data_IF_164646775405
#
_entry.id   IF_164646775405
#
_cell.length_a   1.000
_cell.length_b   1.000
_cell.length_c   1.000
_cell.angle_alpha   90.00
_cell.angle_beta   90.00
_cell.angle_gamma   90.00
#
_symmetry.space_group_name_H-M   'P 1'
#
loop_
_entity.id
_entity.type
_entity.pdbx_description
1 polymer ?
#
# COMPACT_ATOMS: atom_id res chain seq x y z
N UNK A 1 9.60 -23.45 29.21
CA UNK A 1 10.14 -21.80 28.63
C UNK A 1 11.14 -22.47 27.89
N UNK A 2 11.28 -21.92 26.48
CA UNK A 2 12.62 -22.49 25.75
C UNK A 2 13.43 -21.23 25.46
N UNK A 3 14.45 -21.05 26.37
CA UNK A 3 15.17 -20.13 25.67
C UNK A 3 15.27 -19.84 24.44
N UNK A 4 14.85 -18.84 23.71
CA UNK A 4 15.40 -18.82 21.99
C UNK A 4 16.38 -17.83 22.56
N UNK A 5 17.39 -18.86 21.93
CA UNK A 5 18.96 -18.22 21.75
C UNK A 5 19.22 -16.85 20.40
N UNK A 6 19.25 -15.86 20.44
CA UNK A 6 19.67 -15.10 19.61
C UNK A 6 20.56 -15.56 18.51
N UNK A 7 20.59 -15.77 17.49
CA UNK A 7 21.31 -16.66 16.52
C UNK A 7 22.03 -14.70 16.07
N UNK A 8 22.82 -14.37 17.12
CA UNK A 8 23.66 -13.61 16.83
C UNK A 8 24.76 -13.65 15.16
N UNK A 9 24.82 -13.12 14.34
CA UNK A 9 25.22 -12.87 13.15
C UNK A 9 26.67 -12.99 13.68
N UNK A 10 27.80 -13.74 13.09
CA UNK A 10 28.91 -13.27 13.36
C UNK A 10 29.63 -13.52 11.80
N UNK A 11 30.09 -12.16 12.01
CA UNK A 11 30.40 -10.90 10.56
C UNK A 11 31.49 -12.21 10.02
N UNK A 12 32.46 -12.51 10.89
CA UNK A 12 33.71 -13.50 10.45
C UNK A 12 33.35 -15.32 10.36
N UNK A 13 32.23 -15.55 10.12
CA UNK A 13 31.60 -16.70 9.43
C UNK A 13 30.71 -16.83 8.76
N UNK A 14 30.71 -16.02 7.62
CA UNK A 14 30.20 -16.13 6.29
C UNK A 14 30.79 -17.19 5.54
N UNK A 15 30.18 -17.88 4.92
CA UNK A 15 28.62 -17.28 4.62
C UNK A 15 27.79 -18.34 6.08
N UNK A 16 26.64 -18.06 6.46
CA UNK A 16 25.71 -18.93 7.52
C UNK A 16 24.76 -19.14 7.80
N UNK A 17 24.38 -20.14 7.35
CA UNK A 17 22.91 -20.70 7.97
C UNK A 17 22.19 -19.94 8.84
N UNK A 18 21.18 -19.56 8.46
CA UNK A 18 19.96 -18.44 9.58
C UNK A 18 18.92 -18.82 9.58
N UNK A 19 17.99 -19.64 8.60
CA UNK A 19 17.03 -20.43 8.28
C UNK A 19 16.41 -21.34 7.32
N UNK A 20 15.71 -21.50 7.04
CA UNK A 20 15.21 -23.05 6.55
C UNK A 20 13.79 -22.09 5.75
N UNK A 21 13.31 -22.24 4.23
CA UNK A 21 11.98 -21.56 3.62
C UNK A 21 11.08 -22.50 3.65
N UNK A 22 10.25 -21.90 4.48
CA UNK A 22 8.72 -22.73 5.15
C UNK A 22 7.93 -23.12 3.75
N UNK A 23 7.63 -21.91 3.23
CA UNK A 23 6.63 -21.75 1.83
C UNK A 23 7.41 -20.65 0.49
N UNK A 24 7.12 -21.37 -0.41
CA UNK A 24 7.16 -20.27 -1.87
C UNK A 24 5.75 -19.92 -2.06
N UNK A 25 5.45 -19.04 -2.13
CA UNK A 25 4.17 -18.60 -2.63
C UNK A 25 3.65 -17.75 -3.88
N UNK A 26 2.78 -17.73 -4.93
CA UNK A 26 2.44 -16.95 -6.17
C UNK A 26 1.11 -16.78 -5.80
N UNK A 27 1.16 -15.45 -6.74
CA UNK A 27 -0.44 -15.12 -6.42
C UNK A 27 -0.89 -14.55 -7.98
N UNK A 28 -2.04 -14.97 -8.94
CA UNK A 28 -2.49 -14.33 -9.90
C UNK A 28 -3.36 -13.00 -9.46
N UNK A 29 -3.15 -11.79 -10.65
CA UNK A 29 -4.54 -10.87 -10.33
C UNK A 29 -6.07 -11.00 -10.43
N UNK A 30 -6.74 -11.26 -9.58
CA UNK A 30 -8.14 -11.34 -9.62
C UNK A 30 -8.40 -9.89 -8.97
N UNK A 31 -9.85 -9.96 -9.03
CA UNK A 31 -10.92 -8.96 -8.00
C UNK A 31 -10.84 -9.05 -6.92
N UNK A 32 -10.62 -8.47 -5.72
CA UNK A 32 -10.70 -8.66 -4.49
C UNK A 32 -11.52 -7.24 -3.81
N UNK A 33 -11.92 -7.93 -2.41
CA UNK A 33 -12.43 -6.68 -1.55
C UNK A 33 -13.70 -6.44 -2.57
N UNK A 34 -13.67 -5.41 -3.30
CA UNK A 34 -14.39 -4.77 -4.02
C UNK A 34 -14.37 -5.14 -5.59
N UNK A 35 -15.56 -5.15 -6.70
CA UNK A 35 -15.39 -5.65 -7.98
C UNK A 35 -14.47 -4.72 -9.05
N UNK A 36 -14.01 -3.61 -8.65
CA UNK A 36 -13.02 -2.52 -9.24
C UNK A 36 -11.95 -2.70 -8.66
N UNK A 37 -11.52 -3.31 -7.23
CA UNK A 37 -10.35 -3.59 -6.79
C UNK A 37 -9.92 -5.08 -7.18
N UNK A 38 -8.32 -4.61 -7.91
CA UNK A 38 -7.77 -5.95 -8.90
C UNK A 38 -6.25 -5.76 -7.66
N UNK A 39 -6.52 -7.41 -7.28
CA UNK A 39 -4.62 -6.99 -5.93
C UNK A 39 -4.37 -9.01 -6.31
N UNK A 40 -2.93 -8.98 -6.19
CA UNK A 40 -2.45 -10.72 -6.32
C UNK A 40 -2.19 -10.48 -4.62
N UNK A 41 -2.63 -10.01 -3.79
CA UNK A 41 -2.13 -10.42 -2.44
C UNK A 41 -2.65 -11.78 -1.97
N UNK A 42 -3.66 -12.34 -2.78
CA UNK A 42 -4.27 -13.91 -1.88
C UNK A 42 -3.30 -14.71 -2.77
N UNK A 43 -2.00 -15.03 -2.38
CA UNK A 43 -0.65 -16.19 -2.60
C UNK A 43 -1.01 -17.24 -1.96
N UNK A 44 -0.98 -18.23 -2.51
CA UNK A 44 -1.00 -19.59 -2.62
C UNK A 44 0.42 -20.70 -2.53
N UNK A 45 0.49 -21.40 -1.64
CA UNK A 45 1.99 -22.07 -1.71
C UNK A 45 2.16 -22.89 -2.78
N UNK A 46 3.40 -22.74 -3.35
CA UNK A 46 3.73 -23.50 -4.30
C UNK A 46 4.06 -25.20 -3.84
N UNK A 47 3.62 -26.28 -4.81
CA UNK A 47 4.30 -27.99 -4.47
C UNK A 47 5.32 -28.27 -5.22
N UNK A 48 5.81 -27.07 -5.94
CA UNK A 48 6.90 -27.87 -6.95
C UNK A 48 8.00 -26.47 -7.33
N UNK A 49 9.43 -27.16 -7.42
CA UNK A 49 10.05 -25.52 -7.60
C UNK A 49 9.83 -24.95 -8.70
N UNK A 50 10.09 -23.56 -8.25
CA UNK A 50 9.85 -22.02 -9.14
C UNK A 50 10.90 -21.46 -9.64
N UNK A 51 11.19 -21.27 -10.76
CA UNK A 51 12.31 -20.44 -11.21
C UNK A 51 11.75 -18.77 -10.97
N UNK A 52 12.86 -17.91 -9.82
CA UNK A 52 12.69 -16.97 -9.44
C UNK A 52 14.21 -16.03 -10.79
N UNK A 53 13.08 -15.28 -10.72
CA UNK A 53 14.31 -13.88 -12.05
C UNK A 53 14.14 -12.78 -11.39
N UNK A 54 15.13 -11.78 -11.92
CA UNK A 54 15.15 -10.49 -11.66
C UNK A 54 13.63 -9.72 -11.13
N UNK A 55 12.54 -10.22 -12.11
CA UNK A 55 11.37 -9.59 -11.41
C UNK A 55 10.55 -10.60 -10.31
N UNK A 56 11.09 -11.53 -10.11
CA UNK A 56 10.34 -12.39 -9.01
C UNK A 56 10.31 -13.88 -9.84
N UNK A 57 9.48 -14.60 -8.36
CA UNK A 57 9.06 -15.82 -9.13
C UNK A 57 8.03 -16.11 -10.45
N UNK A 58 8.41 -17.03 -11.58
CA UNK A 58 7.66 -17.00 -12.25
C UNK A 58 5.99 -17.39 -12.27
N UNK A 59 5.20 -16.98 -12.98
CA UNK A 59 3.75 -17.09 -12.43
C UNK A 59 3.20 -16.26 -11.14
N UNK A 60 3.95 -15.65 -10.85
CA UNK A 60 3.74 -14.28 -9.69
C UNK A 60 3.14 -13.40 -10.38
N UNK A 61 2.03 -11.96 -9.74
CA UNK A 61 1.83 -11.15 -10.83
C UNK A 61 1.64 -10.24 -9.91
N UNK A 62 1.47 -8.78 -10.19
CA UNK A 62 1.56 -7.44 -9.33
C UNK A 62 0.40 -6.81 -9.89
N UNK A 63 -0.68 -6.48 -9.36
CA UNK A 63 -1.77 -5.77 -10.42
C UNK A 63 -1.31 -4.45 -9.82
N UNK A 64 -0.25 -3.78 -9.53
CA UNK A 64 0.21 -2.00 -8.79
C UNK A 64 1.26 -2.23 -9.41
N UNK A 65 1.56 -0.89 -10.48
CA UNK A 65 2.91 -1.03 -10.97
C UNK A 65 4.29 -0.71 -9.90
N UNK A 66 3.98 -0.16 -8.81
CA UNK A 66 4.90 0.19 -7.93
C UNK A 66 5.15 -0.86 -7.29
N UNK A 67 4.44 -2.28 -7.13
CA UNK A 67 4.45 -3.30 -5.93
C UNK A 67 5.32 -4.34 -6.74
N UNK A 68 5.86 -4.15 -7.96
CA UNK A 68 7.01 -4.67 -8.98
C UNK A 68 7.97 -4.21 -8.94
N UNK A 69 8.70 -4.62 -9.85
CA UNK A 69 10.03 -4.35 -10.63
C UNK A 69 11.73 -4.57 -9.61
N UNK A 70 12.72 -4.57 -9.87
CA UNK A 70 13.99 -5.10 -9.72
C UNK A 70 14.08 -5.04 -8.22
N UNK A 71 13.81 -3.69 -7.54
CA UNK A 71 14.13 -3.75 -6.07
C UNK A 71 12.82 -4.53 -4.89
N UNK A 72 11.96 -5.03 -5.59
CA UNK A 72 10.68 -5.61 -5.35
C UNK A 72 10.19 -6.69 -5.69
N UNK A 73 11.48 -7.86 -6.36
CA UNK A 73 10.89 -8.89 -6.86
C UNK A 73 10.44 -10.15 -6.01
N UNK A 74 10.57 -10.30 -4.50
CA UNK A 74 10.08 -10.97 -3.86
C UNK A 74 10.12 -10.09 -2.57
N UNK A 75 8.70 -10.52 -1.93
CA UNK A 75 8.50 -10.53 -1.05
C UNK A 75 8.77 -11.87 0.76
N UNK A 76 9.27 -11.11 1.66
CA UNK A 76 9.27 -12.00 2.81
C UNK A 76 8.03 -11.46 3.87
N UNK A 77 7.95 -12.41 4.79
CA UNK A 77 7.35 -12.24 5.60
C UNK A 77 7.72 -13.40 7.18
N UNK A 78 7.87 -13.23 8.01
CA UNK A 78 8.01 -13.97 9.42
C UNK A 78 7.31 -14.74 9.93
N UNK A 79 6.81 -15.42 9.80
CA UNK A 79 5.37 -17.09 10.44
C UNK A 79 5.53 -16.55 11.44
N UNK A 80 6.49 -15.88 12.56
CA UNK A 80 6.00 -15.89 14.35
C UNK A 80 5.25 -15.02 13.97
N UNK A 81 4.84 -13.68 13.15
CA UNK A 81 4.20 -12.90 13.42
C UNK A 81 2.88 -13.26 13.33
N UNK A 82 2.64 -14.08 12.78
CA UNK A 82 1.09 -14.58 12.82
C UNK A 82 0.90 -15.37 14.17
N UNK A 83 1.10 -16.05 14.94
CA UNK A 83 1.48 -16.23 16.22
C UNK A 83 0.69 -15.30 17.06
N UNK A 84 2.03 -13.97 17.00
CA UNK A 84 1.72 -12.81 17.71
C UNK A 84 0.35 -12.09 17.30
N UNK A 85 -0.14 -12.04 16.43
CA UNK A 85 -1.56 -11.18 15.80
C UNK A 85 -2.67 -11.95 16.29
N UNK A 86 -2.72 -13.43 16.11
CA UNK A 86 -3.96 -14.09 16.59
C UNK A 86 -3.59 -14.12 18.08
N UNK A 87 -2.95 -13.59 19.03
CA UNK A 87 -2.92 -13.61 20.44
C UNK A 87 -3.37 -11.88 20.56
N UNK A 88 -2.97 -10.98 19.83
CA UNK A 88 -3.55 -9.56 19.89
C UNK A 88 -4.16 -9.41 19.70
N UNK A 89 -5.17 -10.48 18.49
CA UNK A 89 -6.73 -9.93 17.48
C UNK A 89 -7.28 -11.36 17.77
N UNK A 90 -7.60 -11.57 18.80
CA UNK A 90 -8.36 -13.12 18.67
C UNK A 90 -9.98 -13.00 18.26
N UNK A 91 -10.29 -11.87 17.88
CA UNK A 91 -11.65 -12.25 17.24
C UNK A 91 -11.73 -12.72 15.40
N UNK A 92 -10.09 -11.91 15.18
CA UNK A 92 -9.76 -12.44 14.27
C UNK A 92 -8.68 -13.44 13.61
N UNK A 93 -8.59 -14.22 14.25
CA UNK A 93 -7.24 -15.19 14.23
C UNK A 93 -7.49 -16.29 12.98
N UNK A 94 -8.65 -16.48 12.51
CA UNK A 94 -9.21 -17.55 11.52
C UNK A 94 -8.40 -16.56 10.25
N UNK A 95 -8.73 -15.48 10.18
CA UNK A 95 -7.36 -14.69 9.13
C UNK A 95 -5.95 -15.02 9.00
N UNK A 96 -5.20 -14.95 10.16
CA UNK A 96 -3.87 -14.62 10.37
C UNK A 96 -3.13 -16.10 10.21
N UNK A 97 -3.40 -16.50 8.68
CA UNK A 97 -2.85 -17.49 8.06
C UNK A 97 -1.24 -17.17 6.98
N UNK A 98 -1.05 -17.88 6.97
CA UNK A 98 0.83 -18.35 6.32
C UNK A 98 0.25 -17.07 4.85
N UNK A 99 0.88 -16.37 4.04
CA UNK A 99 0.41 -15.89 2.98
C UNK A 99 -0.82 -14.83 3.01
N UNK A 100 -1.23 -14.46 4.63
CA UNK A 100 -2.17 -13.15 4.99
C UNK A 100 -1.34 -11.88 4.29
N UNK A 101 -0.11 -11.61 4.52
CA UNK A 101 0.08 -10.47 3.98
C UNK A 101 1.10 -10.21 2.92
N UNK A 102 0.46 -11.40 1.70
CA UNK A 102 0.66 -11.15 0.25
C UNK A 102 2.05 -11.74 0.11
N UNK A 103 3.08 -11.83 1.21
CA UNK A 103 4.41 -12.70 0.93
C UNK A 103 4.38 -14.00 -0.20
N UNK A 104 5.78 -13.67 -0.80
CA UNK A 104 6.14 -15.21 -1.73
C UNK A 104 7.01 -16.00 -0.80
N UNK A 105 7.82 -15.05 -0.06
CA UNK A 105 8.64 -16.25 0.93
C UNK A 105 8.30 -16.41 2.44
N UNK A 106 7.99 -17.07 3.35
CA UNK A 106 7.53 -17.75 4.71
C UNK A 106 9.32 -18.24 5.25
N UNK A 107 9.42 -17.34 6.65
CA UNK A 107 10.66 -17.69 7.08
C UNK A 107 10.37 -18.07 8.33
N UNK A 108 10.90 -18.63 9.75
CA UNK A 108 10.95 -18.95 10.78
C UNK A 108 11.46 -17.93 11.81
N UNK A 109 12.48 -17.38 11.33
CA UNK A 109 13.60 -17.35 12.08
C UNK A 109 14.28 -15.71 11.83
N UNK A 110 13.98 -15.38 10.72
CA UNK A 110 13.98 -14.16 10.24
C UNK A 110 12.69 -12.82 10.19
N UNK A 111 13.35 -11.88 10.50
CA UNK A 111 12.11 -10.68 11.44
C UNK A 111 12.92 -9.33 10.79
N UNK A 112 11.92 -8.50 11.31
CA UNK A 112 12.88 -7.21 11.17
C UNK A 112 13.62 -6.41 11.72
N UNK A 113 13.85 -6.93 12.89
CA UNK A 113 15.13 -7.09 13.86
C UNK A 113 16.41 -7.59 13.91
N UNK A 114 16.09 -8.67 12.83
CA UNK A 114 17.37 -9.42 12.48
C UNK A 114 18.23 -9.34 11.03
N UNK A 115 16.87 -8.88 9.99
CA UNK A 115 17.67 -8.84 8.60
C UNK A 115 17.88 -7.00 8.39
N UNK A 116 18.98 -6.68 7.83
CA UNK A 116 19.58 -5.97 7.46
C UNK A 116 19.55 -5.23 6.14
N UNK A 117 19.37 -4.11 5.82
CA UNK A 117 19.81 -3.84 4.01
C UNK A 117 20.95 -3.84 3.60
N UNK A 118 20.79 -4.21 2.09
CA UNK A 118 21.50 -4.75 1.75
C UNK A 118 22.46 -6.32 1.85
N UNK A 119 21.93 -7.03 2.72
CA UNK A 119 22.08 -8.35 3.16
C UNK A 119 21.97 -9.46 1.86
N UNK A 120 22.86 -10.19 1.73
CA UNK A 120 22.60 -11.19 0.46
C UNK A 120 22.96 -12.00 1.30
N UNK A 121 21.90 -12.76 0.99
CA UNK A 121 21.34 -14.24 1.18
C UNK A 121 20.98 -15.62 -0.03
N UNK A 122 21.76 -16.14 -0.09
CA UNK A 122 21.53 -17.30 -0.99
C UNK A 122 20.77 -18.53 -0.36
N UNK A 123 19.75 -18.63 -1.12
CA UNK A 123 18.40 -19.29 -0.93
C UNK A 123 18.67 -20.91 -1.91
N UNK A 124 18.91 -21.70 -1.42
CA UNK A 124 18.97 -23.40 -2.22
C UNK A 124 20.11 -23.25 -2.81
N UNK A 125 20.39 -23.83 -4.05
CA UNK A 125 21.84 -23.93 -4.46
C UNK A 125 22.24 -22.77 -5.21
N UNK A 126 21.52 -21.85 -5.91
CA UNK A 126 22.16 -20.59 -6.67
C UNK A 126 21.61 -19.68 -6.66
N UNK A 127 20.55 -19.29 -6.30
CA UNK A 127 19.64 -17.97 -6.40
C UNK A 127 20.42 -17.36 -5.05
N UNK A 128 20.92 -15.96 -5.76
CA UNK A 128 21.43 -15.20 -4.39
C UNK A 128 20.32 -13.77 -5.14
N UNK A 129 20.12 -13.60 -3.65
CA UNK A 129 19.01 -12.29 -3.19
C UNK A 129 19.56 -11.23 -2.33
N UNK A 130 19.22 -9.67 -2.55
CA UNK A 130 19.45 -8.74 -1.45
C UNK A 130 18.43 -7.87 -0.79
N UNK A 131 18.45 -8.19 0.11
CA UNK A 131 17.60 -6.98 1.09
C UNK A 131 17.52 -5.61 0.49
N UNK A 132 16.24 -5.10 -0.38
CA UNK A 132 16.35 -4.06 -0.77
C UNK A 132 15.22 -3.07 0.27
N UNK A 133 14.47 -3.11 0.66
CA UNK A 133 13.63 -2.49 1.37
C UNK A 133 12.41 -2.86 2.41
N UNK A 134 12.23 -2.32 3.27
CA UNK A 134 10.96 -2.58 4.34
C UNK A 134 9.68 -2.87 3.15
N UNK A 135 8.99 -3.08 3.50
CA UNK A 135 7.36 -3.59 2.81
C UNK A 135 6.79 -1.96 3.09
N UNK A 136 6.18 -0.99 2.38
CA UNK A 136 5.39 -0.35 3.45
C UNK A 136 3.91 -0.83 3.04
N UNK A 137 3.32 -1.42 4.44
CA UNK A 137 1.71 -1.56 4.99
C UNK A 137 0.67 -0.98 3.76
N UNK A 138 -0.31 -1.26 3.05
CA UNK A 138 -1.49 -0.33 2.92
C UNK A 138 -2.60 -0.78 3.20
N UNK A 139 -3.53 -0.06 2.69
CA UNK A 139 -4.85 -0.40 3.32
C UNK A 139 -5.56 -1.89 2.93
N UNK A 140 -5.08 -2.68 1.73
CA UNK A 140 -5.70 -3.79 1.83
C UNK A 140 -5.30 -5.18 2.30
N UNK A 141 -4.37 -4.31 3.58
CA UNK A 141 -4.31 -5.27 4.94
C UNK A 141 -5.55 -4.98 5.60
N UNK A 142 -5.96 -3.87 5.58
CA UNK A 142 -7.42 -3.46 6.51
C UNK A 142 -8.34 -4.46 6.14
N UNK A 143 -8.73 -4.04 4.40
CA UNK A 143 -9.82 -5.33 3.45
C UNK A 143 -8.95 -6.56 4.25
N UNK A 144 -7.55 -7.06 3.96
CA UNK A 144 -7.46 -8.61 4.13
C UNK A 144 -7.75 -9.18 5.26
N UNK A 145 -7.72 -8.87 6.17
CA UNK A 145 -7.48 -8.85 7.84
C UNK A 145 -9.15 -8.59 8.32
N UNK A 146 -9.99 -7.77 7.72
CA UNK A 146 -11.29 -7.21 7.99
C UNK A 146 -11.06 -6.23 9.63
N UNK A 147 -9.81 -5.08 9.14
CA UNK A 147 -9.77 -4.79 10.48
C UNK A 147 -9.66 -3.10 9.78
N UNK A 148 -10.43 -2.03 10.27
CA UNK A 148 -9.92 -0.52 9.81
C UNK A 148 -8.55 0.11 10.04
N UNK A 149 -7.84 -0.52 10.58
CA UNK A 149 -6.35 0.16 11.16
C UNK A 149 -5.02 -1.22 11.02
N UNK A 150 -5.45 -2.45 10.82
CA UNK A 150 -4.35 -3.62 10.65
C UNK A 150 -2.72 -3.01 9.76
N UNK A 151 -3.09 -1.72 8.58
CA UNK A 151 -1.84 -1.22 7.59
C UNK A 151 -1.26 -1.03 8.59
N UNK A 152 -2.04 0.31 9.68
CA UNK A 152 -1.20 0.59 10.97
C UNK A 152 -0.68 0.00 12.24
N UNK A 153 -1.70 -0.64 12.45
CA UNK A 153 -0.88 -1.54 13.19
C UNK A 153 0.29 -2.65 12.67
N UNK A 154 0.43 -3.30 11.57
CA UNK A 154 1.56 -3.42 10.90
C UNK A 154 2.67 -2.60 11.09
N UNK A 155 2.68 -1.18 10.81
CA UNK A 155 3.56 -0.54 10.82
C UNK A 155 4.28 -0.18 11.86
N UNK A 156 3.49 -0.16 12.76
CA UNK A 156 3.64 0.74 14.37
C UNK A 156 4.10 -0.26 15.13
N UNK A 157 4.08 -1.88 14.92
CA UNK A 157 4.39 -3.02 15.54
C UNK A 157 6.40 -3.24 14.50
N UNK A 158 5.93 -2.85 13.89
CA UNK A 158 7.31 -2.96 12.51
C UNK A 158 7.04 -4.63 12.11
N UNK A 159 5.55 -4.92 12.05
CA UNK A 159 5.95 -6.08 11.38
C UNK A 159 4.92 -6.26 9.94
N UNK A 160 5.92 -5.90 8.93
CA UNK A 160 5.42 -5.49 7.93
C UNK A 160 6.02 -6.37 6.84
N UNK A 161 6.96 -7.17 7.17
CA UNK A 161 7.86 -7.85 5.96
C UNK A 161 8.55 -6.61 5.29
N UNK A 162 9.37 -7.41 4.20
CA UNK A 162 10.56 -6.66 3.64
C UNK A 162 10.45 -6.93 1.97
N UNK A 163 11.65 -6.30 1.24
CA UNK A 163 11.51 -6.74 -0.15
C UNK A 163 12.64 -7.68 -1.14
N UNK A 164 13.15 -7.91 -1.92
CA UNK A 164 14.61 -8.48 -2.19
C UNK A 164 14.88 -8.17 -4.00
N UNK A 165 15.74 -7.47 -3.83
CA UNK A 165 16.35 -7.41 -5.45
C UNK A 165 16.69 -9.32 -5.76
N UNK A 166 17.19 -9.64 -6.86
CA UNK A 166 17.33 -10.74 -7.25
C UNK A 166 19.07 -10.51 -7.89
N UNK A 167 19.86 -10.96 -7.20
CA UNK A 167 21.40 -10.63 -7.81
C UNK A 167 21.39 -11.56 -8.91
N UNK A 168 21.30 -12.93 -8.56
CA UNK A 168 21.60 -14.27 -9.29
C UNK A 168 20.43 -15.06 -9.48
N UNK A 169 20.24 -15.21 -10.49
CA UNK A 169 18.49 -16.05 -10.71
C UNK A 169 18.76 -17.72 -10.48
N UNK A 170 17.65 -18.68 -10.29
CA UNK A 170 17.91 -19.59 -9.78
C UNK A 170 16.77 -20.32 -9.65
N UNK A 171 16.44 -21.49 -9.18
CA UNK A 171 15.17 -21.96 -8.65
C UNK A 171 15.07 -22.16 -7.27
N UNK A 172 14.11 -21.97 -6.86
CA UNK A 172 13.74 -22.26 -5.17
C UNK A 172 12.56 -22.83 -5.16
N UNK A 173 12.43 -24.08 -3.90
CA UNK A 173 11.57 -24.52 -3.41
C UNK A 173 11.17 -24.35 -2.01
N UNK A 174 10.10 -24.67 -1.16
CA UNK A 174 10.03 -25.06 0.15
C UNK A 174 11.07 -25.65 0.60
N UNK A 175 11.56 -25.70 1.82
CA UNK A 175 12.37 -27.00 2.23
C UNK A 175 14.22 -26.18 1.54
N UNK A 176 14.07 -25.47 0.83
CA UNK A 176 15.67 -24.41 1.06
C UNK A 176 16.18 -23.88 1.51
N UNK A 177 17.52 -24.55 2.40
CA UNK A 177 18.33 -23.46 3.02
C UNK A 177 18.61 -22.06 2.41
N UNK A 178 18.66 -21.22 3.39
CA UNK A 178 18.87 -19.74 3.61
C UNK A 178 20.50 -19.39 4.08
N UNK A 179 21.02 -19.34 3.74
CA UNK A 179 22.19 -18.89 4.30
C UNK A 179 22.71 -17.31 4.07
N UNK A 180 22.84 -16.59 4.61
CA UNK A 180 23.36 -14.99 4.88
C UNK A 180 25.09 -14.98 4.49
N UNK A 181 25.44 -14.45 3.07
CA UNK A 181 26.79 -14.71 2.48
C UNK A 181 27.24 -13.04 2.87
N UNK A 182 26.54 -11.88 2.99
CA UNK A 182 27.26 -10.99 3.03
C UNK A 182 26.14 -10.13 3.74
N UNK A 183 27.31 -9.17 5.08
CA UNK A 183 26.11 -8.01 5.54
C UNK A 183 27.05 -7.01 5.75
N UNK A 184 26.65 -6.09 5.13
CA UNK A 184 26.91 -4.81 4.83
C UNK A 184 27.19 -3.88 5.62
N UNK A 185 25.47 -3.35 5.76
CA UNK A 185 25.34 -2.64 6.92
C UNK A 185 24.78 -3.37 8.28
N UNK A 186 25.05 -3.55 9.41
CA UNK A 186 24.87 -4.17 10.58
C UNK A 186 23.57 -3.25 11.45
N UNK A 187 24.05 -2.00 11.19
CA UNK A 187 22.81 -1.00 11.99
C UNK A 187 21.82 -0.58 11.38
N UNK A 188 21.34 -1.29 9.93
CA UNK A 188 20.44 -1.04 9.42
C UNK A 188 19.50 -1.93 9.31
N UNK A 189 19.48 -2.57 10.50
CA UNK A 189 17.93 -4.00 9.88
C UNK A 189 16.88 -3.00 9.54
N UNK A 190 15.94 -3.58 8.69
CA UNK A 190 14.51 -3.39 8.47
C UNK A 190 13.64 -3.09 10.08
N UNK A 191 13.50 -3.02 10.55
CA UNK A 191 13.22 -2.51 12.00
C UNK A 191 14.01 -0.53 11.86
N UNK A 192 15.23 -0.33 11.82
CA UNK A 192 16.03 0.58 11.96
C UNK A 192 15.30 1.43 10.77
N UNK A 193 15.42 0.96 9.50
CA UNK A 193 15.19 1.54 8.66
C UNK A 193 13.37 1.98 8.73
N UNK A 194 12.68 1.34 9.10
CA UNK A 194 11.45 1.99 9.69
C UNK A 194 11.27 2.71 10.99
N UNK A 195 11.79 2.73 11.38
CA UNK A 195 11.99 4.11 12.80
C UNK A 195 12.21 5.26 11.80
N UNK A 196 13.27 5.06 11.17
CA UNK A 196 13.63 6.38 10.47
C UNK A 196 12.28 6.68 9.15
N UNK A 197 11.56 6.57 8.96
CA UNK A 197 10.71 6.35 8.24
C UNK A 197 9.52 6.94 8.60
N UNK A 198 8.76 6.44 9.84
CA UNK A 198 7.93 6.74 10.62
C UNK A 198 8.08 7.24 12.01
N UNK A 199 8.89 6.75 12.97
CA UNK A 199 9.02 7.79 13.69
C UNK A 199 10.08 8.57 14.05
N UNK A 200 11.37 8.53 13.83
CA UNK A 200 12.33 9.50 14.02
C UNK A 200 12.58 10.20 12.46
N UNK A 201 11.64 10.71 11.86
CA UNK A 201 11.32 11.59 10.46
C UNK A 201 12.13 12.69 10.31
N UNK A 202 12.63 13.21 11.50
CA UNK A 202 13.57 14.56 11.28
C UNK A 202 15.40 14.12 11.73
N UNK A 203 15.48 13.18 11.57
CA UNK A 203 16.74 12.93 11.86
C UNK A 203 18.30 13.07 10.84
N UNK A 204 18.50 14.21 10.14
CA UNK A 204 19.34 14.66 9.10
C UNK A 204 20.07 13.55 9.07
N UNK A 205 20.87 13.27 9.78
CA UNK A 205 22.23 12.52 9.86
C UNK A 205 22.29 11.43 9.43
N UNK A 206 20.72 10.13 9.82
CA UNK A 206 20.14 8.92 9.31
C UNK A 206 19.71 9.19 7.94
N UNK A 207 18.58 10.03 7.67
CA UNK A 207 18.41 10.51 6.07
C UNK A 207 19.52 10.33 5.48
N UNK A 208 20.62 11.32 5.91
CA UNK A 208 21.74 11.75 4.99
C UNK A 208 22.55 10.39 4.70
N UNK A 209 22.69 9.52 5.32
CA UNK A 209 23.29 7.77 5.58
C UNK A 209 22.06 7.06 4.19
N UNK A 210 20.89 6.74 4.69
CA UNK A 210 19.81 6.26 3.74
C UNK A 210 19.88 6.85 2.24
N UNK A 211 19.70 8.02 2.21
CA UNK A 211 19.54 8.62 1.21
C UNK A 211 20.61 8.18 -0.08
N UNK A 212 22.14 7.80 0.39
CA UNK A 212 22.79 7.55 -0.27
C UNK A 212 23.29 6.03 -0.72
N UNK A 213 22.60 5.23 0.20
CA UNK A 213 22.53 4.04 0.39
C UNK A 213 22.36 2.89 -1.05
N UNK A 214 23.20 2.82 -1.89
CA UNK A 214 22.94 2.00 -2.98
C UNK A 214 22.09 0.85 -3.11
N UNK A 215 22.47 0.31 -2.09
CA UNK A 215 21.59 -1.32 -1.58
C UNK A 215 20.43 -0.73 -1.13
N UNK A 216 19.51 0.29 -0.77
CA UNK A 216 18.33 0.65 -0.61
C UNK A 216 17.48 1.18 -1.20
N UNK A 217 15.95 0.01 -1.74
CA UNK A 217 15.54 0.11 -2.77
C UNK A 217 15.16 1.87 -3.26
N UNK A 218 15.44 2.05 -4.74
CA UNK A 218 14.95 3.43 -4.94
C UNK A 218 13.76 4.35 -4.29
N UNK A 219 12.77 3.71 -3.67
CA UNK A 219 11.28 4.51 -3.63
C UNK A 219 11.73 4.98 -2.31
N UNK A 220 12.58 3.70 -1.55
CA UNK A 220 12.84 4.32 0.32
C UNK A 220 13.92 5.31 0.05
N UNK A 221 14.91 5.12 -0.91
CA UNK A 221 16.17 6.23 -1.13
C UNK A 221 15.29 7.40 -1.56
N UNK A 222 14.48 7.35 -2.26
CA UNK A 222 13.69 9.22 -2.91
C UNK A 222 12.95 10.08 -1.81
N UNK A 223 12.23 8.78 -0.75
CA UNK A 223 11.54 9.50 0.30
C UNK A 223 12.54 10.21 1.20
N UNK A 224 14.00 10.01 2.08
CA UNK A 224 15.09 10.49 2.57
C UNK A 224 15.20 11.32 1.56
N UNK A 225 15.93 11.75 0.14
CA UNK A 225 16.25 12.42 -0.50
C UNK A 225 15.57 13.99 -0.54
N UNK A 226 14.05 13.64 -0.92
CA UNK A 226 13.41 14.53 -0.72
C UNK A 226 12.69 14.74 0.29
N UNK A 227 12.65 14.24 1.55
CA UNK A 227 12.94 15.34 2.90
C UNK A 227 14.19 15.99 3.49
N UNK A 228 15.52 15.69 2.97
CA UNK A 228 16.61 16.48 3.29
C UNK A 228 16.97 17.57 2.51
N UNK A 229 16.29 17.31 1.02
CA UNK A 229 16.36 18.67 -0.11
C UNK A 229 15.13 19.88 0.21
N UNK A 230 14.10 19.07 0.37
CA UNK A 230 13.00 19.78 -0.13
C UNK A 230 11.72 19.80 0.87
N UNK A 231 12.32 19.30 2.24
CA UNK A 231 11.81 19.19 3.25
C UNK A 231 10.16 18.60 3.10
N UNK A 232 10.01 17.31 2.11
CA UNK A 232 8.88 17.35 1.46
C UNK A 232 8.76 16.19 2.73
N UNK A 233 7.46 16.13 3.92
CA UNK A 233 6.81 15.33 4.22
C UNK A 233 5.69 14.86 4.03
N UNK A 234 5.38 13.08 3.20
CA UNK A 234 4.33 12.77 2.88
C UNK A 234 3.05 12.20 3.99
N UNK A 235 2.10 12.95 4.01
CA UNK A 235 1.15 12.05 4.71
C UNK A 235 0.88 10.92 4.01
N UNK A 236 0.95 9.48 5.20
CA UNK A 236 0.73 8.38 4.61
C UNK A 236 -0.89 7.81 5.15
N UNK A 237 -1.33 8.74 5.73
CA UNK A 237 -3.17 8.59 6.08
C UNK A 237 -3.40 7.89 5.18
N UNK A 238 -3.33 8.11 3.49
CA UNK A 238 -4.20 7.45 2.21
C UNK A 238 -3.79 6.06 2.21
N UNK A 239 -2.17 5.91 2.37
CA UNK A 239 -1.91 5.21 2.40
C UNK A 239 -2.63 3.51 3.19
N UNK A 240 -2.21 3.93 4.43
CA UNK A 240 -2.62 3.20 5.65
C UNK A 240 -4.35 3.26 5.81
N UNK A 241 -5.27 4.07 5.68
CA UNK A 241 -6.73 4.55 6.09
C UNK A 241 -7.59 3.53 4.65
N UNK A 242 -6.68 4.00 3.32
CA UNK A 242 -7.63 3.43 2.44
C UNK A 242 -8.55 4.61 2.16
N UNK A 243 -8.79 4.87 0.35
CA UNK A 243 -9.64 6.06 -0.03
C UNK A 243 -8.35 7.54 0.40
N UNK A 244 -8.30 7.79 -1.06
CA UNK A 244 -7.35 8.81 -1.31
C UNK A 244 -5.73 8.78 -1.37
N UNK A 245 -5.33 7.73 -1.77
CA UNK A 245 -3.81 7.20 -2.08
C UNK A 245 -4.04 7.02 -2.90
N UNK A 246 -4.38 5.93 -4.03
CA UNK A 246 -4.29 6.49 -5.41
C UNK A 246 -4.32 8.05 -5.74
N UNK A 247 -3.47 8.84 -6.54
CA UNK A 247 -3.75 10.40 -6.97
C UNK A 247 -5.28 9.99 -8.24
N UNK A 248 -5.98 10.97 -7.37
CA UNK A 248 -7.69 10.61 -7.16
C UNK A 248 -7.14 11.43 -8.35
N UNK A 249 -7.60 10.80 -9.57
CA UNK A 249 -7.92 11.08 -11.31
C UNK A 249 -8.78 12.03 -11.07
N UNK A 250 -8.28 13.19 -10.98
CA UNK A 250 -9.00 14.72 -11.48
C UNK A 250 -9.54 14.58 -12.40
N UNK A 251 -10.97 14.49 -13.40
CA UNK A 251 -11.29 15.11 -14.33
C UNK A 251 -12.70 16.22 -14.39
N UNK A 252 -12.03 17.03 -15.37
CA UNK A 252 -12.62 18.33 -15.27
C UNK A 252 -14.10 17.75 -15.91
N UNK A 253 -15.40 18.77 -15.08
CA UNK A 253 -16.58 18.28 -15.52
C UNK A 253 -17.38 19.96 -15.29
N UNK A 254 -18.03 20.66 -16.15
CA UNK A 254 -18.96 21.71 -16.32
C UNK A 254 -20.66 21.44 -15.64
N UNK A 255 -20.96 22.43 -15.07
CA UNK A 255 -21.79 22.39 -14.63
C UNK A 255 -22.84 22.92 -15.58
N UNK A 256 -23.92 21.96 -16.16
CA UNK A 256 -24.72 21.84 -17.36
C UNK A 256 -26.31 22.97 -16.14
N UNK A 257 -26.37 22.41 -15.24
CA UNK A 257 -27.64 22.76 -15.20
C UNK A 257 -27.68 23.20 -12.81
N UNK A 258 -28.22 24.04 -12.79
CA UNK A 258 -28.37 24.17 -11.28
C UNK A 258 -30.12 24.78 -11.04
N UNK A 259 -30.91 24.07 -10.08
CA UNK A 259 -31.83 24.04 -9.76
C UNK A 259 -32.06 24.75 -8.15
N UNK A 260 -32.82 24.92 -7.61
CA UNK A 260 -33.14 25.27 -6.69
C UNK A 260 -34.64 24.08 -6.03
N UNK A 261 -34.56 22.50 -5.49
CA UNK A 261 -35.25 21.55 -5.17
C UNK A 261 -36.41 22.14 -3.49
N UNK A 262 -35.35 22.94 -2.77
CA UNK A 262 -36.17 23.07 -1.87
C UNK A 262 -35.38 24.32 -0.92
N UNK A 263 -35.97 25.13 -0.29
CA UNK A 263 -35.08 26.18 0.55
C UNK A 263 -34.03 26.17 1.01
N UNK A 264 -33.34 24.89 1.04
CA UNK A 264 -32.32 24.49 1.80
C UNK A 264 -31.70 23.43 0.64
N UNK A 265 -32.04 22.89 -0.33
CA UNK A 265 -31.56 22.37 -1.39
C UNK A 265 -31.70 22.53 -2.87
N UNK A 266 -30.11 22.61 -2.77
CA UNK A 266 -30.36 22.29 -3.98
C UNK A 266 -29.74 21.40 -5.02
N UNK A 267 -29.87 21.31 -6.21
CA UNK A 267 -29.60 19.94 -7.32
C UNK A 267 -28.17 20.59 -8.42
N UNK A 268 -27.36 20.10 -8.94
CA UNK A 268 -26.57 20.85 -9.35
C UNK A 268 -26.16 19.61 -10.73
N UNK A 269 -26.02 19.75 -11.79
CA UNK A 269 -25.76 18.89 -12.75
C UNK A 269 -24.65 18.97 -13.36
N UNK A 270 -23.88 17.71 -13.27
CA UNK A 270 -22.31 18.07 -14.06
C UNK A 270 -22.52 17.65 -14.99
N UNK A 271 -21.31 18.06 -16.36
CA UNK A 271 -21.24 16.70 -17.43
C UNK A 271 -19.76 16.76 -17.70
N UNK A 272 -19.14 15.74 -17.90
CA UNK A 272 -17.95 15.60 -18.35
C UNK A 272 -17.03 16.03 -19.07
N UNK A 273 -16.09 16.94 -19.55
CA UNK A 273 -15.59 17.62 -20.32
C UNK A 273 -14.88 17.12 -21.50
N UNK A 274 -14.15 15.29 -20.93
CA UNK A 274 -14.05 14.67 -21.79
C UNK A 274 -14.77 13.02 -21.23
N UNK A 275 -15.80 12.82 -22.05
CA UNK A 275 -16.86 12.03 -22.01
C UNK A 275 -16.11 10.95 -22.14
N UNK A 276 -16.06 9.91 -21.26
CA UNK A 276 -15.43 8.24 -21.34
C UNK A 276 -16.11 7.23 -22.35
N UNK A 277 -15.40 6.31 -23.20
CA UNK A 277 -16.69 5.51 -23.70
C UNK A 277 -17.01 4.20 -23.58
N UNK A 278 -16.23 4.26 -22.00
CA UNK A 278 -16.90 3.38 -21.05
C UNK A 278 -17.84 4.12 -19.91
N UNK A 279 -19.09 4.25 -20.07
CA UNK A 279 -19.78 4.50 -19.09
C UNK A 279 -20.21 3.84 -18.09
N UNK A 280 -20.29 4.57 -17.28
CA UNK A 280 -20.62 3.32 -16.04
C UNK A 280 -21.99 4.18 -14.56
N UNK A 281 -22.94 3.25 -14.73
CA UNK A 281 -24.20 3.47 -14.25
C UNK A 281 -23.86 3.68 -12.37
N UNK A 282 -24.36 4.75 -11.63
CA UNK A 282 -24.37 5.34 -10.76
C UNK A 282 -25.41 4.19 -10.03
N UNK A 283 -24.72 3.99 -9.10
CA UNK A 283 -25.57 2.61 -7.64
C UNK A 283 -25.79 3.73 -6.55
N UNK A 284 -27.27 3.56 -6.20
CA UNK A 284 -27.49 4.15 -4.64
C UNK A 284 -26.06 3.67 -4.06
N UNK A 285 -26.13 5.16 -2.84
CA UNK A 285 -25.22 5.20 -2.25
C UNK A 285 -23.81 5.71 -2.59
N UNK A 286 -23.82 5.94 -3.79
CA UNK A 286 -22.34 6.53 -4.77
C UNK A 286 -22.27 7.47 -4.11
N UNK A 287 -21.18 8.26 -4.78
CA UNK A 287 -20.26 9.34 -3.51
C UNK A 287 -19.17 9.73 -4.74
N UNK A 288 -18.79 11.45 -5.09
CA UNK A 288 -17.97 12.09 -5.67
C UNK A 288 -17.08 12.83 -5.04
N UNK A 289 -15.95 12.92 -5.11
CA UNK A 289 -15.11 13.85 -4.35
C UNK A 289 -14.88 15.02 -5.35
N UNK A 290 -15.32 16.77 -4.86
CA UNK A 290 -14.81 17.69 -5.94
C UNK A 290 -13.98 18.59 -4.93
N UNK A 291 -13.28 19.35 -5.78
CA UNK A 291 -11.80 20.69 -5.76
C UNK A 291 -13.04 21.86 -5.41
N UNK A 292 -13.03 22.31 -4.73
CA UNK A 292 -13.72 23.58 -4.61
C UNK A 292 -12.93 24.70 -4.00
N UNK A 293 -13.58 25.94 -4.21
CA UNK A 293 -12.83 27.54 -4.02
C UNK A 293 -11.99 27.62 -5.15
N UNK A 294 -11.39 28.84 -4.84
CA UNK A 294 -10.11 29.67 -5.96
C UNK A 294 -9.11 28.84 -6.54
N UNK A 295 -8.73 28.17 -5.67
CA UNK A 295 -7.62 27.46 -5.46
C UNK A 295 -7.21 25.67 -5.90
N UNK A 296 -8.38 25.32 -5.57
CA UNK A 296 -9.23 23.78 -5.56
C UNK A 296 -8.12 23.43 -4.28
N UNK A 297 -8.09 23.66 -3.62
CA UNK A 297 -8.00 23.32 -2.42
C UNK A 297 -8.84 22.19 -1.27
N UNK A 298 -9.94 23.12 -1.18
CA UNK A 298 -10.73 22.72 -0.67
C UNK A 298 -11.40 21.35 -1.30
N UNK A 299 -11.22 20.22 -0.72
CA UNK A 299 -11.99 18.65 -1.04
C UNK A 299 -12.81 18.39 -0.41
N UNK A 300 -14.07 18.08 -1.17
CA UNK A 300 -15.02 17.54 -0.20
C UNK A 300 -16.12 16.38 -1.14
N UNK A 301 -16.83 15.78 -0.46
CA UNK A 301 -17.61 14.26 -0.82
C UNK A 301 -19.09 14.62 -1.00
N UNK A 302 -19.40 14.51 -1.85
CA UNK A 302 -21.07 14.80 -1.98
C UNK A 302 -22.18 12.87 -2.64
N UNK A 303 -23.04 13.29 -2.05
CA UNK A 303 -23.57 11.52 -2.79
C UNK A 303 -24.39 12.23 -4.05
N UNK A 304 -23.84 11.12 -4.92
CA UNK A 304 -24.53 11.45 -6.38
C UNK A 304 -25.80 10.66 -6.48
N UNK A 305 -27.10 11.52 -6.69
CA UNK A 305 -28.78 11.57 -7.38
C UNK A 305 -28.50 10.48 -7.78
N UNK A 306 -28.11 10.74 -9.09
CA UNK A 306 -28.19 9.93 -10.07
C UNK A 306 -27.29 10.51 -11.17
N UNK A 307 -27.97 9.61 -12.41
CA UNK A 307 -27.02 10.08 -13.72
C UNK A 307 -25.98 8.74 -13.99
N UNK A 308 -24.38 8.97 -14.68
CA UNK A 308 -23.65 8.03 -14.88
C UNK A 308 -22.20 8.59 -15.23
N UNK A 309 -21.47 8.14 -15.03
CA UNK A 309 -19.75 8.61 -15.32
C UNK A 309 -19.78 9.79 -16.24
N UNK A 310 -20.42 10.15 -17.44
CA UNK A 310 -20.20 11.53 -17.60
C UNK A 310 -21.59 12.41 -17.61
N UNK A 311 -22.52 12.09 -16.90
CA UNK A 311 -23.52 12.96 -16.75
C UNK A 311 -24.27 12.43 -15.28
N UNK A 312 -24.10 13.44 -13.75
CA UNK A 312 -24.08 13.08 -12.95
C UNK A 312 -24.62 14.26 -12.31
N UNK A 313 -25.38 14.01 -11.43
CA UNK A 313 -26.95 15.20 -10.56
C UNK A 313 -25.97 14.73 -8.91
N UNK A 314 -25.67 15.79 -8.12
CA UNK A 314 -25.70 16.14 -6.94
C UNK A 314 -26.68 17.15 -6.11
N UNK A 315 -26.93 16.62 -5.21
CA UNK A 315 -28.01 17.24 -4.05
C UNK A 315 -27.26 17.64 -3.14
N UNK A 316 -27.60 19.19 -2.95
CA UNK A 316 -26.56 19.81 -1.68
C UNK A 316 -28.03 20.68 -1.22
N UNK A 317 -26.95 20.18 0.17
CA UNK A 317 -28.23 20.74 1.27
C UNK A 317 -26.99 22.22 1.50
N UNK A 318 -27.78 23.13 1.96
CA UNK A 318 -27.21 24.68 2.46
C UNK A 318 -27.90 24.59 3.99
N UNK A 319 -26.84 24.26 5.13
CA UNK A 319 -27.37 24.66 6.59
C UNK A 319 -26.77 25.60 6.84
N UNK A 320 -27.00 26.76 7.09
CA UNK A 320 -26.31 28.30 7.95
C UNK A 320 -25.35 27.72 8.82
N UNK A 321 -25.94 27.26 9.83
CA UNK A 321 -25.36 26.85 11.00
C UNK A 321 -23.65 25.92 11.20
N UNK A 322 -24.14 24.80 10.02
CA UNK A 322 -23.21 23.23 10.13
C UNK A 322 -22.42 23.47 8.31
N UNK A 323 -22.40 24.33 8.08
CA UNK A 323 -21.77 24.00 6.21
C UNK A 323 -20.57 25.13 6.20
N UNK A 324 -19.56 23.68 6.18
CA UNK A 324 -18.49 23.86 5.78
C UNK A 324 -17.24 24.10 5.11
N UNK A 325 -18.35 26.01 4.35
CA UNK A 325 -17.73 26.45 3.23
C UNK A 325 -17.82 25.87 1.75
N UNK A 326 -17.73 24.42 1.92
CA UNK A 326 -18.25 23.57 0.04
C UNK A 326 -19.59 24.03 -0.16
N UNK A 327 -20.07 23.75 0.41
CA UNK A 327 -21.83 23.57 0.10
C UNK A 327 -22.07 25.36 0.02
N UNK A 328 -21.81 25.96 0.68
CA UNK A 328 -21.34 27.28 0.48
C UNK A 328 -20.73 28.01 -0.64
N UNK A 329 -20.02 27.26 -1.06
CA UNK A 329 -19.31 27.74 -2.46
C UNK A 329 -20.24 26.87 -3.43
N UNK A 330 -20.97 26.30 -3.69
CA UNK A 330 -21.22 25.77 -4.22
C UNK A 330 -22.52 26.15 -4.86
N UNK A 331 -23.06 26.53 -4.05
CA UNK A 331 -25.00 27.13 -3.60
C UNK A 331 -24.46 28.98 -3.90
N UNK A 332 -23.59 29.41 -3.90
CA UNK A 332 -23.22 31.52 -3.57
C UNK A 332 -21.94 31.47 -4.93
N UNK A 333 -21.40 30.28 -4.88
CA UNK A 333 -19.86 31.28 -6.00
C UNK A 333 -20.45 30.20 -7.68
N UNK A 334 -20.97 29.00 -7.97
CA UNK A 334 -20.80 28.54 -9.06
C UNK A 334 -22.14 28.82 -9.57
N UNK A 335 -22.23 29.12 -11.17
CA UNK A 335 -23.01 29.10 -12.11
C UNK A 335 -22.78 28.33 -13.20
N UNK A 336 -24.14 28.29 -13.85
CA UNK A 336 -24.14 27.14 -15.06
C UNK A 336 -23.20 27.41 -15.92
N UNK A 337 -22.28 26.48 -16.54
CA UNK A 337 -21.06 26.90 -17.20
C UNK A 337 -19.84 27.23 -16.52
N UNK A 338 -19.49 26.93 -15.01
CA UNK A 338 -18.63 26.90 -14.63
C UNK A 338 -17.78 25.30 -14.87
N UNK A 339 -16.48 25.24 -14.18
CA UNK A 339 -15.90 24.00 -14.33
C UNK A 339 -15.49 23.61 -12.69
N UNK A 340 -15.59 22.18 -12.22
CA UNK A 340 -15.09 22.00 -11.34
C UNK A 340 -13.88 20.39 -11.47
N UNK A 341 -13.42 20.29 -10.85
CA UNK A 341 -12.28 18.83 -10.95
C UNK A 341 -13.25 17.61 -9.94
N UNK A 342 -13.47 16.84 -10.40
CA UNK A 342 -14.35 15.73 -9.79
C UNK A 342 -13.42 14.56 -10.06
N UNK A 343 -13.51 13.45 -8.73
CA UNK A 343 -12.63 12.43 -8.41
C UNK A 343 -14.11 11.39 -9.98
N UNK A 344 -12.99 10.04 -9.54
CA UNK A 344 -14.15 8.98 -9.65
C UNK A 344 -15.14 8.92 -8.67
N UNK A 345 -16.09 8.45 -9.08
CA UNK A 345 -17.16 8.07 -8.76
C UNK A 345 -17.46 7.03 -7.86
N UNK A 346 -17.49 7.15 -6.51
CA UNK A 346 -17.23 5.36 -5.98
C UNK A 346 -18.37 4.74 -5.18
N UNK A 347 -18.63 3.43 -4.81
CA UNK A 347 -19.81 3.30 -4.45
C UNK A 347 -19.68 2.12 -3.02
N UNK A 348 -18.81 2.65 -2.52
CA UNK A 348 -18.38 2.20 -0.70
C UNK A 348 -19.85 2.11 -0.38
N UNK A 349 -20.90 2.04 -0.54
CA UNK A 349 -22.25 1.90 1.16
C UNK A 349 -23.76 1.55 -0.07
N UNK A 350 -23.10 -0.44 -0.59
CA UNK A 350 -24.47 -0.48 -1.77
C UNK A 350 -25.54 -0.53 -0.72
N UNK A 351 -26.63 0.17 -0.66
CA UNK A 351 -27.68 -0.09 -0.19
C UNK A 351 -28.35 -1.80 -0.27
N UNK A 352 -28.60 -2.15 0.52
CA UNK A 352 -28.69 -4.09 0.69
C UNK A 352 -30.32 -4.05 0.37
#
# INVERSE_FOLDING_TARGET
MAIQTEVGVDPNRLPQHVDTLLQVRTGKIKPVFTISERSAIFKTPLKLPVMVTTLGCDGDEQAFKNHGGPDKALMQYASQHYALWKEEIPENTHLFTLGGFGENLVTSNMDETTVCIGDIYRLGKELLIQVSEPRAPCYKLNHRFELKDMSLRSQNRNRTGWYYRVLQQGMLEAGDKIFLVQRTYPQWTIANVQKSLYKDIKNEDEMQELSSMPELGLETRTIFLNRLTKKLFKDDSARLRGGEGEALQWSPYKLVEKRKETPRISSFVFEAKIPSELVTDIKPGSHIRVKLGKDGKLVRAYSVVGGDSNRFELGVALDKDVSRGGSQYLHACMEVGDELQFSVIKSDFPLQ
#
